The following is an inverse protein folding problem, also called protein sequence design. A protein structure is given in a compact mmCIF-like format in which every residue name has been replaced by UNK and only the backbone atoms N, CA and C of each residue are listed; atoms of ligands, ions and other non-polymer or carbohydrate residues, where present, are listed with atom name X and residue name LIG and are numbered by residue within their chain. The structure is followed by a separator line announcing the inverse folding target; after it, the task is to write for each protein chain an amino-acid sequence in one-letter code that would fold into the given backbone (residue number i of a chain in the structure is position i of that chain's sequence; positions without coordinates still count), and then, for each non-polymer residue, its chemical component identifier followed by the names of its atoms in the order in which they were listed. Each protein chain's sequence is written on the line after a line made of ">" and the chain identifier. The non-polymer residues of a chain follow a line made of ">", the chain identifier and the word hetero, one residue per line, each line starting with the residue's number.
data_IF_029352938584
#
_entry.id   IF_029352938584
#
_cell.length_a   1.000
_cell.length_b   1.000
_cell.length_c   1.000
_cell.angle_alpha   90.00
_cell.angle_beta   90.00
_cell.angle_gamma   90.00
#
_symmetry.space_group_name_H-M   'P 1'
#
loop_
_entity.id
_entity.type
_entity.pdbx_description
1 polymer ?
#
# COMPACT_ATOMS: atom_id res chain seq x y z
N UNK A 1 13.25 -28.59 31.92
CA UNK A 1 12.42 -28.16 32.16
C UNK A 1 12.26 -27.05 31.01
N UNK A 2 11.93 -26.77 30.16
CA UNK A 2 12.25 -25.51 28.95
C UNK A 2 10.76 -24.82 29.68
N UNK A 3 11.04 -23.65 29.66
CA UNK A 3 9.96 -22.82 30.02
C UNK A 3 8.73 -22.42 28.65
N UNK A 4 8.09 -22.68 27.99
CA UNK A 4 7.38 -22.38 26.66
C UNK A 4 7.17 -20.47 26.86
N UNK A 5 8.18 -19.84 26.93
CA UNK A 5 7.51 -18.41 26.27
C UNK A 5 5.98 -18.52 26.10
N UNK A 6 5.10 -18.14 26.72
CA UNK A 6 4.07 -17.41 26.26
C UNK A 6 4.01 -16.63 25.09
N UNK A 7 3.55 -16.88 24.01
CA UNK A 7 3.01 -16.03 22.63
C UNK A 7 2.34 -15.06 23.29
N UNK A 8 2.75 -14.03 22.97
CA UNK A 8 1.12 -12.79 23.12
C UNK A 8 0.20 -12.75 22.93
N UNK A 9 -1.20 -13.24 22.90
CA UNK A 9 -2.44 -13.19 22.36
C UNK A 9 -2.56 -12.39 21.42
N UNK A 10 -1.94 -12.40 20.24
CA UNK A 10 -2.54 -11.51 19.05
C UNK A 10 -3.95 -12.03 18.75
N UNK A 11 -4.66 -10.91 18.82
CA UNK A 11 -5.89 -10.73 18.72
C UNK A 11 -5.90 -9.71 17.55
N UNK A 12 -5.88 -10.36 16.47
CA UNK A 12 -6.40 -9.66 14.98
C UNK A 12 -7.84 -9.30 15.01
N UNK A 13 -7.44 -7.62 15.23
CA UNK A 13 -8.80 -7.01 15.42
C UNK A 13 -9.82 -7.20 14.36
N UNK A 14 -11.14 -7.77 15.04
CA UNK A 14 -12.05 -8.09 13.70
C UNK A 14 -12.48 -7.13 13.07
N UNK A 15 -12.51 -6.02 13.08
CA UNK A 15 -13.38 -4.53 13.15
C UNK A 15 -13.10 -4.21 11.84
N UNK A 16 -11.52 -4.49 11.19
CA UNK A 16 -11.62 -3.79 9.52
C UNK A 16 -12.28 -4.14 9.01
N UNK A 17 -13.18 -5.33 8.94
CA UNK A 17 -14.33 -5.78 8.26
C UNK A 17 -15.52 -5.45 7.82
N UNK A 18 -15.41 -4.74 9.12
CA UNK A 18 -16.58 -4.06 9.07
C UNK A 18 -17.22 -2.75 8.92
N UNK A 19 -18.61 -2.49 7.87
CA UNK A 19 -18.93 -1.36 7.29
C UNK A 19 -18.37 -0.03 8.19
N UNK A 20 -18.49 -0.18 9.43
CA UNK A 20 -18.64 0.68 10.47
C UNK A 20 -17.37 1.19 10.99
N UNK A 21 -16.22 0.23 10.27
CA UNK A 21 -14.98 0.58 10.87
C UNK A 21 -14.09 1.81 10.75
N UNK A 22 -14.80 2.50 9.83
CA UNK A 22 -14.33 3.88 9.25
C UNK A 22 -15.23 4.96 9.86
N UNK A 23 -16.67 4.79 10.20
CA UNK A 23 -17.59 5.77 10.64
C UNK A 23 -17.40 6.22 12.02
N UNK A 24 -16.97 4.78 12.71
CA UNK A 24 -16.37 5.05 13.86
C UNK A 24 -15.07 5.72 14.43
N UNK A 25 -14.16 5.63 13.65
CA UNK A 25 -12.84 5.72 13.67
C UNK A 25 -12.62 7.15 12.77
N UNK A 26 -13.30 7.51 12.10
CA UNK A 26 -13.67 8.54 11.16
C UNK A 26 -12.46 9.87 11.29
N UNK A 27 -12.88 10.77 12.67
CA UNK A 27 -12.18 11.75 13.31
C UNK A 27 -10.36 11.31 13.23
N UNK A 28 -9.96 10.35 13.75
CA UNK A 28 -8.75 9.57 14.31
C UNK A 28 -8.08 9.20 12.78
N UNK A 29 -8.57 8.83 12.03
CA UNK A 29 -8.40 8.14 10.50
C UNK A 29 -7.98 9.44 9.97
N UNK A 30 -8.73 10.22 9.58
CA UNK A 30 -8.80 12.05 8.62
C UNK A 30 -7.64 12.45 9.46
N UNK A 31 -7.64 12.32 10.73
CA UNK A 31 -6.35 13.81 11.26
C UNK A 31 -4.61 12.82 10.90
N UNK A 32 -5.07 11.99 10.86
CA UNK A 32 -3.44 10.87 10.25
C UNK A 32 -3.33 10.80 8.82
N UNK A 33 -4.53 11.00 7.70
CA UNK A 33 -4.72 11.18 6.61
C UNK A 33 -4.27 12.77 6.01
N UNK A 34 -4.24 13.48 6.69
CA UNK A 34 -3.96 14.67 6.77
C UNK A 34 -2.31 15.45 7.11
N UNK A 35 -2.14 14.76 8.23
CA UNK A 35 -1.13 14.61 8.47
C UNK A 35 0.17 13.87 7.14
N UNK A 36 -0.11 12.71 6.95
CA UNK A 36 0.64 12.30 5.39
C UNK A 36 0.28 13.16 4.39
N UNK A 37 -0.43 13.88 4.14
CA UNK A 37 -1.16 14.33 3.07
C UNK A 37 -0.25 16.03 3.48
N UNK A 38 0.57 16.73 4.37
CA UNK A 38 1.13 17.21 4.85
C UNK A 38 2.71 16.87 4.76
N UNK A 39 3.09 15.99 4.33
CA UNK A 39 4.53 15.66 4.07
C UNK A 39 5.03 14.84 5.24
N UNK A 40 4.18 14.11 6.36
CA UNK A 40 4.77 13.98 7.71
C UNK A 40 4.77 11.93 6.98
N UNK A 41 4.33 11.43 6.40
CA UNK A 41 4.45 9.83 5.56
C UNK A 41 5.63 9.52 5.74
N UNK A 42 6.79 9.96 5.82
CA UNK A 42 7.68 9.20 5.76
C UNK A 42 8.34 9.11 7.62
N UNK A 43 7.88 10.41 8.24
CA UNK A 43 8.08 10.01 9.74
C UNK A 43 6.93 9.05 10.30
N UNK A 44 5.52 9.15 10.41
CA UNK A 44 4.69 8.52 10.27
C UNK A 44 5.49 6.66 10.28
N UNK A 45 5.98 6.72 9.04
CA UNK A 45 6.30 5.18 8.53
C UNK A 45 7.62 4.75 9.50
N UNK A 46 8.20 6.07 9.67
CA UNK A 46 9.43 5.14 10.42
C UNK A 46 9.34 4.93 12.29
N UNK A 47 8.56 5.75 12.88
CA UNK A 47 8.20 5.61 14.32
C UNK A 47 7.22 4.50 14.25
N UNK A 48 6.24 4.04 12.85
CA UNK A 48 5.61 2.83 13.19
C UNK A 48 6.70 1.91 13.16
N UNK A 49 7.47 1.78 12.50
CA UNK A 49 8.11 0.42 11.94
C UNK A 49 9.24 0.56 13.35
N UNK A 50 9.63 1.27 14.12
CA UNK A 50 10.43 1.02 15.04
C UNK A 50 9.22 0.62 16.53
N UNK A 51 8.78 1.17 16.50
CA UNK A 51 7.52 0.82 17.63
C UNK A 51 6.67 -0.38 17.20
N UNK A 52 7.10 -0.98 16.09
CA UNK A 52 5.69 -2.23 16.24
C UNK A 52 6.64 -3.76 15.34
N UNK A 53 7.86 -3.09 14.75
CA UNK A 53 8.50 -4.16 13.93
C UNK A 53 8.81 -5.53 14.50
N UNK A 54 8.09 -6.60 13.95
CA UNK A 54 8.34 -8.16 14.80
C UNK A 54 6.71 -8.37 15.21
N UNK A 55 5.66 -7.31 15.23
CA UNK A 55 4.27 -7.51 15.90
C UNK A 55 3.50 -8.42 14.70
N UNK A 56 2.94 -9.06 15.14
CA UNK A 56 1.66 -9.93 13.94
C UNK A 56 0.58 -8.81 13.57
N UNK A 57 0.94 -7.96 12.32
CA UNK A 57 -0.15 -6.77 12.26
C UNK A 57 -0.68 -7.12 10.69
N UNK A 58 -2.11 -6.96 10.48
CA UNK A 58 -2.66 -7.68 9.23
C UNK A 58 -2.42 -6.90 7.40
N UNK A 59 -2.36 -7.20 6.64
CA UNK A 59 -1.40 -6.66 6.07
C UNK A 59 -0.22 -6.28 5.58
N UNK A 60 0.48 -6.24 7.11
CA UNK A 60 2.35 -6.18 7.19
C UNK A 60 2.97 -6.89 7.01
N UNK A 61 4.11 -7.16 5.97
CA UNK A 61 5.04 -8.39 6.01
C UNK A 61 6.00 -7.44 6.42
N UNK A 62 7.29 -7.62 7.49
CA UNK A 62 7.88 -6.97 8.22
C UNK A 62 9.22 -7.60 6.91
N UNK A 63 9.32 -9.05 6.56
CA UNK A 63 10.54 -9.06 6.30
C UNK A 63 9.99 -9.27 4.48
N UNK A 64 9.70 -8.44 3.98
CA UNK A 64 9.37 -8.18 2.50
C UNK A 64 10.44 -7.33 2.07
N UNK A 65 10.43 -6.14 3.25
CA UNK A 65 10.96 -4.82 2.57
C UNK A 65 11.60 -4.55 3.58
N UNK A 66 12.94 -3.52 3.51
CA UNK A 66 13.82 -2.95 4.38
C UNK A 66 13.03 -1.40 4.90
N UNK A 67 13.12 -1.28 5.78
CA UNK A 67 12.81 0.02 6.32
C UNK A 67 13.21 1.11 5.26
N UNK A 68 14.65 1.08 4.52
CA UNK A 68 15.22 2.18 3.46
C UNK A 68 14.25 2.11 2.38
N UNK A 69 13.65 0.58 1.71
CA UNK A 69 13.08 0.59 0.37
C UNK A 69 11.57 1.30 0.69
N UNK A 70 11.21 1.17 1.93
CA UNK A 70 9.85 1.65 2.37
C UNK A 70 9.71 3.55 2.43
N UNK A 71 11.23 3.95 2.56
CA UNK A 71 11.01 5.23 3.28
C UNK A 71 11.15 5.77 1.53
N UNK A 72 12.35 5.21 0.85
CA UNK A 72 12.42 5.47 -0.61
C UNK A 72 11.02 5.19 -1.35
N UNK A 73 10.06 4.69 -1.27
CA UNK A 73 8.79 4.34 -1.50
C UNK A 73 7.77 5.45 -1.91
N UNK A 74 7.60 5.45 0.16
CA UNK A 74 6.76 6.88 0.57
C UNK A 74 7.56 8.06 0.09
N UNK A 75 8.60 8.26 -0.08
CA UNK A 75 8.98 9.81 -0.56
C UNK A 75 8.76 9.57 -1.97
N UNK A 76 9.04 9.15 -2.86
CA UNK A 76 8.47 8.96 -4.55
C UNK A 76 6.63 8.69 -4.71
N UNK A 77 6.15 8.15 -4.00
CA UNK A 77 4.53 7.85 -4.12
C UNK A 77 3.91 9.49 -3.78
N UNK A 78 4.44 9.50 -2.91
CA UNK A 78 4.02 11.35 -2.50
C UNK A 78 3.09 11.17 -0.85
N UNK A 79 2.41 12.06 -0.43
CA UNK A 79 1.91 11.59 0.68
C UNK A 79 0.41 12.04 0.48
N UNK A 80 -0.01 12.59 -0.68
CA UNK A 80 -1.86 12.80 -1.15
C UNK A 80 -2.19 11.21 -2.05
N UNK A 81 -0.90 10.57 -2.44
CA UNK A 81 -1.46 9.44 -3.09
C UNK A 81 -1.78 8.59 -2.00
N UNK A 82 -0.93 8.35 -1.51
CA UNK A 82 -0.82 7.45 0.01
C UNK A 82 -1.86 7.98 0.88
N UNK A 83 -2.56 8.75 1.26
CA UNK A 83 -3.69 9.14 2.14
C UNK A 83 -4.74 8.70 1.16
N UNK A 84 -4.54 8.57 -0.37
CA UNK A 84 -5.77 8.14 -0.92
C UNK A 84 -6.13 7.01 -0.51
N UNK A 85 -5.13 5.87 -0.85
CA UNK A 85 -4.69 4.55 -0.77
C UNK A 85 -5.42 4.17 0.99
N UNK A 86 -4.88 4.80 1.06
CA UNK A 86 -5.34 4.66 3.07
C UNK A 86 -6.71 4.43 2.99
N UNK A 87 -7.06 5.97 2.67
CA UNK A 87 -8.36 6.31 3.01
C UNK A 87 -9.38 5.12 2.26
N UNK A 88 -9.32 4.45 1.42
CA UNK A 88 -9.81 3.34 0.24
C UNK A 88 -9.70 2.05 1.52
N UNK A 89 -8.74 2.11 1.83
CA UNK A 89 -8.63 0.38 2.67
C UNK A 89 -9.08 0.86 3.79
N UNK A 90 -9.45 2.27 4.50
CA UNK A 90 -10.41 2.29 5.82
C UNK A 90 -11.70 2.31 5.40
N UNK A 91 -11.57 2.51 4.19
CA UNK A 91 -13.22 2.80 3.96
C UNK A 91 -13.89 1.67 3.81
N UNK A 92 -12.98 0.44 3.49
CA UNK A 92 -13.49 -0.63 2.49
C UNK A 92 -12.68 -1.67 2.59
N UNK A 93 -11.70 -2.10 3.74
CA UNK A 93 -10.84 -3.12 3.89
C UNK A 93 -10.69 -4.00 2.34
N UNK A 94 -12.50 -4.46 2.55
CA UNK A 94 -12.82 -5.89 2.03
C UNK A 94 -12.46 -6.14 0.74
N UNK A 95 -13.44 -4.45 0.15
CA UNK A 95 -12.92 -4.58 -1.36
C UNK A 95 -11.84 -3.98 -2.32
N UNK A 96 -11.07 -3.26 -1.05
CA UNK A 96 -10.14 -2.49 -1.62
C UNK A 96 -8.89 -3.26 -0.88
N UNK A 97 -8.65 -4.26 -0.48
CA UNK A 97 -7.77 -5.58 -0.28
C UNK A 97 -7.24 -6.04 -1.23
N UNK A 98 -7.97 -6.31 -2.38
CA UNK A 98 -7.48 -6.36 -3.70
C UNK A 98 -7.31 -5.81 -5.37
N UNK A 99 -6.78 -6.31 -6.07
CA UNK A 99 -6.65 -5.69 -7.10
C UNK A 99 -5.85 -4.32 -7.41
N UNK A 100 -5.13 -4.41 -6.24
CA UNK A 100 -3.92 -3.08 -6.11
C UNK A 100 -2.65 -3.69 -7.82
N UNK A 101 -2.11 -2.94 -8.50
CA UNK A 101 -1.30 -3.30 -9.70
C UNK A 101 -0.04 -3.90 -8.51
N UNK A 102 0.56 -4.55 -9.84
CA UNK A 102 0.92 -6.01 -9.71
C UNK A 102 2.61 -5.15 -9.21
N UNK A 103 3.01 -4.01 -10.12
CA UNK A 103 4.53 -3.57 -9.47
C UNK A 103 4.52 -2.25 -9.45
N UNK A 104 4.98 -2.13 -8.14
CA UNK A 104 5.50 -0.33 -7.83
C UNK A 104 6.77 -0.33 -8.13
N UNK A 105 7.15 0.48 -9.00
CA UNK A 105 8.65 0.94 -9.78
C UNK A 105 9.09 2.47 -8.83
N UNK A 106 10.07 2.46 -8.50
CA UNK A 106 10.46 3.98 -8.00
C UNK A 106 12.31 4.27 -8.53
N UNK A 107 12.13 5.62 -8.15
CA UNK A 107 13.46 6.11 -8.53
C UNK A 107 13.80 7.05 -7.58
N UNK A 108 14.66 6.91 -6.85
CA UNK A 108 14.75 8.35 -6.29
C UNK A 108 16.49 9.08 -7.51
N UNK A 109 16.17 10.33 -7.43
CA UNK A 109 17.17 10.97 -8.62
C UNK A 109 18.38 11.86 -7.83
N UNK A 110 17.51 12.43 -6.57
CA UNK A 110 18.20 12.97 -5.42
C UNK A 110 17.52 12.65 -3.99
N UNK A 111 17.91 13.37 -2.97
CA UNK A 111 17.42 13.26 -1.80
C UNK A 111 16.04 14.03 -1.91
N UNK A 112 15.67 15.14 -2.95
CA UNK A 112 14.78 16.01 -2.85
C UNK A 112 13.25 15.55 -3.65
N UNK A 113 14.02 14.62 -4.42
CA UNK A 113 13.23 14.04 -5.53
C UNK A 113 12.91 12.79 -6.72
N UNK A 114 12.28 12.29 -6.61
CA UNK A 114 11.76 11.00 -6.61
C UNK A 114 10.62 10.74 -7.46
N UNK A 115 10.30 9.77 -8.49
CA UNK A 115 9.08 9.60 -9.41
C UNK A 115 8.65 7.81 -9.17
N UNK A 116 7.56 7.45 -9.15
CA UNK A 116 6.96 6.36 -8.65
C UNK A 116 6.09 6.00 -9.99
N UNK A 117 5.95 4.50 -10.31
CA UNK A 117 4.82 4.49 -11.24
C UNK A 117 4.33 3.04 -10.74
N UNK A 118 3.20 2.51 -10.81
CA UNK A 118 2.17 1.54 -10.35
C UNK A 118 1.78 1.04 -11.85
N UNK A 119 2.32 -0.14 -11.95
CA UNK A 119 2.39 -1.00 -12.97
C UNK A 119 1.43 -2.25 -12.75
N UNK A 120 0.36 -2.68 -13.67
CA UNK A 120 -0.74 -3.55 -13.99
C UNK A 120 -0.02 -5.01 -15.03
N UNK A 121 0.23 -5.83 -14.45
CA UNK A 121 0.93 -6.58 -16.21
C UNK A 121 0.09 -7.09 -16.59
N UNK A 122 -0.56 -7.84 -17.55
CA UNK A 122 -1.12 -8.23 -18.43
C UNK A 122 -0.55 -9.75 -19.46
N UNK A 123 -1.18 -10.92 -19.19
CA UNK A 123 -0.47 -11.89 -20.32
C UNK A 123 -1.49 -11.57 -21.85
N UNK A 124 -1.15 -11.90 -22.60
CA UNK A 124 -1.51 -12.30 -23.77
C UNK A 124 -3.22 -12.39 -23.92
N UNK A 125 -4.10 -12.90 -22.65
CA UNK A 125 -5.51 -13.15 -22.69
C UNK A 125 -5.87 -12.90 -21.46
N UNK A 126 -4.99 -11.79 -20.91
CA UNK A 126 -5.60 -11.14 -19.54
C UNK A 126 -6.37 -10.18 -19.48
N UNK A 127 -7.29 -9.65 -18.73
CA UNK A 127 -8.01 -8.57 -18.90
C UNK A 127 -8.30 -7.98 -17.43
N UNK A 128 -8.31 -6.50 -17.77
CA UNK A 128 -8.29 -5.71 -16.33
C UNK A 128 -9.39 -6.05 -15.16
N UNK A 129 -9.55 -7.12 -14.55
CA UNK A 129 -10.60 -7.13 -13.57
C UNK A 129 -11.41 -5.61 -13.17
N UNK A 130 -12.52 -5.76 -12.70
CA UNK A 130 -13.28 -4.10 -11.98
C UNK A 130 -12.86 -4.04 -11.09
N UNK A 131 -11.78 -4.64 -10.23
CA UNK A 131 -11.30 -3.90 -9.24
C UNK A 131 -10.02 -3.14 -9.54
N UNK A 132 -9.32 -4.21 -10.23
CA UNK A 132 -7.76 -3.36 -10.99
C UNK A 132 -8.22 -2.32 -11.69
N UNK A 133 -9.23 -1.76 -12.65
CA UNK A 133 -9.76 -0.62 -12.73
C UNK A 133 -10.44 0.24 -12.12
N UNK A 134 -10.96 -0.06 -10.94
CA UNK A 134 -11.52 1.11 -9.72
C UNK A 134 -10.01 1.61 -9.10
N UNK A 135 -9.25 0.48 -8.91
CA UNK A 135 -7.86 1.28 -8.32
C UNK A 135 -6.89 2.04 -9.65
N UNK A 136 -6.76 1.68 -10.75
CA UNK A 136 -6.32 2.57 -11.71
C UNK A 136 -6.91 3.63 -11.83
N UNK A 137 -8.50 3.79 -11.79
CA UNK A 137 -8.79 5.63 -11.68
C UNK A 137 -8.34 6.19 -10.51
N UNK A 138 -8.65 5.47 -9.18
CA UNK A 138 -8.04 6.09 -7.93
C UNK A 138 -6.84 6.41 -7.57
N UNK A 139 -5.82 5.83 -8.10
CA UNK A 139 -4.61 6.22 -8.55
C UNK A 139 -4.11 7.34 -9.98
N UNK A 140 -4.85 7.03 -10.57
CA UNK A 140 -4.73 8.52 -11.76
C UNK A 140 -5.59 9.69 -10.85
N UNK A 141 -6.59 9.78 -10.35
CA UNK A 141 -7.48 10.98 -10.01
C UNK A 141 -6.14 11.75 -9.15
N UNK A 142 -5.33 10.80 -8.45
CA UNK A 142 -4.37 11.25 -7.28
C UNK A 142 -3.38 12.14 -8.04
N UNK A 143 -3.37 11.94 -9.13
CA UNK A 143 -1.82 12.54 -9.83
C UNK A 143 -1.44 11.17 -10.52
N UNK A 144 -1.18 9.78 -9.87
CA UNK A 144 -0.05 9.06 -10.04
C UNK A 144 0.18 8.36 -10.72
N UNK A 145 1.37 8.10 -11.62
CA UNK A 145 1.73 7.70 -12.82
C UNK A 145 0.87 6.09 -12.88
N UNK A 146 0.61 5.81 -13.45
CA UNK A 146 -0.15 4.63 -13.78
C UNK A 146 -0.20 3.62 -15.41
N UNK A 147 -0.11 2.52 -15.20
CA UNK A 147 0.54 1.83 -17.00
C UNK A 147 -0.10 0.57 -16.63
N UNK A 148 -0.52 0.21 -17.51
CA UNK A 148 -0.79 -1.42 -17.87
C UNK A 148 0.13 -1.80 -19.35
N UNK A 149 0.95 -2.62 -18.59
CA UNK A 149 2.25 -3.31 -19.69
C UNK A 149 1.77 -4.77 -20.18
N UNK A 150 1.22 -4.62 -21.25
CA UNK A 150 0.47 -5.91 -22.00
C UNK A 150 2.12 -6.96 -22.45
N UNK A 151 2.19 -8.12 -22.34
CA UNK A 151 3.46 -8.92 -22.08
C UNK A 151 2.89 -9.76 -23.33
N UNK A 152 3.48 -9.61 -24.78
CA UNK A 152 3.26 -10.73 -25.46
C UNK A 152 4.29 -11.94 -25.75
N UNK A 153 4.22 -12.98 -26.10
CA UNK A 153 5.15 -14.34 -26.30
C UNK A 153 5.88 -13.85 -27.45
N UNK A 154 7.30 -14.14 -27.44
CA UNK A 154 8.42 -13.63 -28.56
C UNK A 154 7.80 -14.57 -29.81
N UNK A 155 8.00 -13.93 -30.71
CA UNK A 155 7.53 -13.81 -32.57
C UNK A 155 8.18 -15.81 -32.58
N UNK A 156 7.66 -16.63 -32.72
CA UNK A 156 8.01 -17.87 -33.27
C UNK A 156 8.96 -18.36 -34.49
N UNK A 157 9.87 -18.68 -34.46
CA UNK A 157 11.12 -18.48 -34.71
C UNK A 157 10.51 -18.86 -36.54
N UNK A 158 10.91 -18.42 -37.50
CA UNK A 158 10.81 -18.64 -38.81
C UNK A 158 11.55 -19.84 -39.23
#
# INVERSE_FOLDING_TARGET
>A
MYQMSSAPNFRLHPWIWTDSFYEVRKGLIEELLHKIQDGMAEEILITSWESHVGTACRGVNWEKHSLADLRAAVKCIGGHCIASICRHLAQDYRSWSSGMPDLLLWRLHDCYRGEAKLVEVKGPRDRLSEQQRAWLLVLMDCGFNVEVCKVTPPPAPS
#
